data_IF_548084179228
#
_entry.id   IF_548084179228
#
_cell.length_a   1.000
_cell.length_b   1.000
_cell.length_c   1.000
_cell.angle_alpha   90.00
_cell.angle_beta   90.00
_cell.angle_gamma   90.00
#
_symmetry.space_group_name_H-M   'P 1'
#
loop_
_entity.id
_entity.type
_entity.pdbx_description
1 polymer ?
#
# COMPACT_ATOMS: atom_id res chain seq x y z
N UNK A 1 -9.83 16.60 15.29
CA UNK A 1 -9.40 16.50 15.92
C UNK A 1 -9.93 15.39 16.82
N UNK A 2 -8.71 13.89 17.31
CA UNK A 2 -9.26 13.06 18.29
C UNK A 2 -8.88 13.07 19.60
N UNK A 3 -9.11 12.78 20.19
CA UNK A 3 -8.25 12.32 22.01
C UNK A 3 -7.73 11.28 22.02
N UNK A 4 -7.27 9.99 21.07
CA UNK A 4 -6.26 8.62 21.43
C UNK A 4 -5.93 8.67 19.70
N UNK A 5 -4.75 7.55 19.71
CA UNK A 5 -4.13 7.15 18.34
C UNK A 5 -5.72 6.29 18.04
N UNK A 6 -5.80 5.52 19.02
CA UNK A 6 -6.95 4.27 18.67
C UNK A 6 -8.04 4.84 18.29
N UNK A 7 -8.47 6.17 18.65
CA UNK A 7 -9.51 6.76 17.91
C UNK A 7 -9.33 7.31 16.13
N UNK A 8 -7.87 7.86 16.24
CA UNK A 8 -7.57 8.17 14.94
C UNK A 8 -7.58 6.77 14.03
N UNK A 9 -6.74 5.79 14.60
CA UNK A 9 -7.04 4.86 13.24
C UNK A 9 -8.52 4.52 12.86
N UNK A 10 -9.18 4.41 13.66
CA UNK A 10 -10.31 3.48 13.90
C UNK A 10 -11.11 4.79 12.57
N UNK A 11 -10.89 5.93 12.65
CA UNK A 11 -11.76 7.03 11.74
C UNK A 11 -10.97 6.96 10.21
N UNK A 12 -9.65 6.92 10.21
CA UNK A 12 -8.65 6.36 8.92
C UNK A 12 -9.44 5.21 8.07
N UNK A 13 -9.16 4.02 9.23
CA UNK A 13 -9.41 2.75 8.43
C UNK A 13 -11.15 2.91 8.13
N UNK A 14 -12.04 3.83 8.16
CA UNK A 14 -13.67 3.84 8.56
C UNK A 14 -14.09 4.33 6.86
N UNK A 15 -13.36 4.87 5.90
CA UNK A 15 -13.36 5.26 4.87
C UNK A 15 -13.65 3.66 3.75
N UNK A 16 -14.26 3.92 2.63
CA UNK A 16 -14.04 3.14 1.25
C UNK A 16 -12.49 3.20 0.82
N UNK A 17 -11.76 4.18 0.90
CA UNK A 17 -10.73 3.92 0.08
C UNK A 17 -8.88 3.62 1.31
N UNK A 18 -8.32 3.28 0.55
CA UNK A 18 -6.77 2.84 1.00
C UNK A 18 -6.13 3.02 0.30
N UNK A 19 -5.68 4.43 -0.56
CA UNK A 19 -4.49 4.86 -1.36
C UNK A 19 -2.88 4.76 -0.74
N UNK A 20 -3.16 5.95 -0.02
CA UNK A 20 -1.29 6.30 0.72
C UNK A 20 -1.89 6.88 2.08
N UNK A 21 -1.44 6.09 2.95
CA UNK A 21 -1.41 6.62 4.30
C UNK A 21 -0.04 7.30 5.12
N UNK A 22 -0.05 8.34 5.34
CA UNK A 22 1.38 8.67 6.31
C UNK A 22 1.33 9.06 7.76
N UNK A 23 1.84 8.58 8.85
CA UNK A 23 2.40 8.91 10.59
C UNK A 23 3.54 9.68 10.22
N UNK A 24 3.20 10.09 11.82
CA UNK A 24 4.41 11.25 12.44
C UNK A 24 4.26 10.82 13.80
N UNK A 25 5.56 10.18 14.39
CA UNK A 25 5.57 9.75 15.60
C UNK A 25 6.94 9.10 15.85
N UNK A 26 6.67 8.56 17.31
CA UNK A 26 7.58 7.30 17.82
C UNK A 26 8.15 6.67 16.46
N UNK A 27 9.41 5.51 16.68
CA UNK A 27 9.10 4.42 16.19
C UNK A 27 8.26 3.30 16.77
N UNK A 28 8.03 3.23 18.26
CA UNK A 28 6.95 2.39 18.57
C UNK A 28 5.43 2.35 17.77
N UNK A 29 5.05 3.67 17.78
CA UNK A 29 3.77 4.36 17.03
C UNK A 29 3.82 4.13 16.05
N UNK A 30 5.06 4.36 14.71
CA UNK A 30 4.84 3.51 13.56
C UNK A 30 4.29 2.39 13.30
N UNK A 31 5.29 1.03 14.19
CA UNK A 31 5.34 0.60 14.10
C UNK A 31 3.81 -0.54 14.02
N UNK A 32 3.17 0.52 15.21
CA UNK A 32 1.59 -0.08 15.21
C UNK A 32 0.93 0.97 14.37
N UNK A 33 1.19 1.57 13.67
CA UNK A 33 0.33 2.78 12.59
C UNK A 33 0.40 1.34 11.67
N UNK A 34 1.69 0.72 10.98
CA UNK A 34 1.90 -0.31 10.04
C UNK A 34 1.33 -1.17 10.25
N UNK A 35 1.37 -1.71 11.22
CA UNK A 35 0.39 -3.01 11.74
C UNK A 35 -1.54 -2.40 11.50
N UNK A 36 -2.06 -1.88 11.85
CA UNK A 36 -3.35 -1.31 11.83
C UNK A 36 -3.58 -0.48 10.47
N UNK A 37 -3.15 0.26 9.55
CA UNK A 37 -3.61 0.95 8.73
C UNK A 37 -4.09 0.47 7.40
N UNK A 38 -5.09 0.51 6.87
CA UNK A 38 -6.04 0.02 5.68
C UNK A 38 -5.57 0.94 4.60
N UNK A 39 -4.40 0.92 4.55
CA UNK A 39 -3.99 1.62 2.95
C UNK A 39 -2.35 0.64 2.22
N UNK A 40 -2.70 0.79 0.85
CA UNK A 40 -1.73 0.07 -0.19
C UNK A 40 -0.32 0.35 0.12
N UNK A 41 -0.15 2.18 0.31
CA UNK A 41 1.35 2.71 0.21
C UNK A 41 0.64 3.76 1.81
N UNK A 42 1.79 3.43 2.78
CA UNK A 42 2.29 3.50 3.67
C UNK A 42 3.77 4.73 4.34
N UNK A 43 3.72 5.45 4.67
CA UNK A 43 5.04 5.70 5.04
C UNK A 43 5.12 6.25 6.80
N UNK A 44 5.72 6.49 7.56
CA UNK A 44 6.06 7.41 8.51
C UNK A 44 7.46 8.10 8.39
N UNK A 45 7.53 9.36 9.61
CA UNK A 45 7.99 10.32 9.09
C UNK A 45 9.33 10.88 8.07
N UNK A 46 8.15 10.64 7.34
CA UNK A 46 8.87 11.27 5.70
C UNK A 46 8.95 13.04 5.65
N UNK A 47 10.33 13.82 5.85
CA UNK A 47 10.49 15.14 5.80
C UNK A 47 10.00 16.00 5.03
N UNK A 48 9.24 15.63 3.72
CA UNK A 48 8.81 16.25 2.90
C UNK A 48 7.70 14.93 1.84
N UNK A 49 6.20 15.58 2.24
CA UNK A 49 4.82 15.34 2.11
C UNK A 49 5.15 14.73 0.50
N UNK A 50 5.81 13.74 -0.27
CA UNK A 50 5.38 13.12 -0.96
C UNK A 50 4.12 12.01 -1.51
N UNK A 51 3.19 12.85 -2.07
CA UNK A 51 1.36 12.18 -1.95
C UNK A 51 1.45 11.07 -2.43
N UNK A 52 2.88 10.55 -3.62
CA UNK A 52 2.53 9.05 -3.59
C UNK A 52 3.16 7.96 -2.65
N UNK A 53 4.01 8.71 -2.18
CA UNK A 53 4.99 7.86 -0.85
C UNK A 53 5.59 6.30 -1.46
N UNK A 54 5.78 5.93 -2.47
CA UNK A 54 6.05 5.02 -3.51
C UNK A 54 7.37 4.90 -4.31
N UNK A 55 8.66 4.52 -4.09
CA UNK A 55 9.55 4.41 -4.58
C UNK A 55 9.23 3.51 -6.21
N UNK A 56 9.64 4.65 -7.10
CA UNK A 56 9.05 3.84 -8.94
C UNK A 56 9.95 2.69 -8.81
N UNK A 57 9.42 1.64 -9.86
CA UNK A 57 10.53 0.22 -9.84
C UNK A 57 10.67 -0.71 -8.89
N UNK A 58 10.51 -0.28 -7.68
CA UNK A 58 10.87 -1.07 -6.55
C UNK A 58 9.69 -1.11 -5.46
N UNK A 59 8.69 -0.63 -5.20
CA UNK A 59 7.32 -0.33 -4.48
C UNK A 59 6.62 -0.16 -5.45
N UNK A 60 5.24 -1.12 -5.19
CA UNK A 60 4.11 -0.55 -5.67
C UNK A 60 3.24 0.07 -5.53
N UNK A 61 2.65 0.64 -6.43
CA UNK A 61 1.45 1.96 -6.10
C UNK A 61 0.45 1.73 -6.43
N UNK A 62 -0.41 1.20 -5.34
CA UNK A 62 -1.28 0.10 -5.45
C UNK A 62 -2.63 0.75 -4.19
N UNK A 63 -3.49 0.77 -4.31
CA UNK A 63 -4.70 0.78 -3.06
C UNK A 63 -5.28 -0.12 -3.03
N UNK A 64 -5.88 -0.57 -1.55
CA UNK A 64 -6.81 -1.06 -1.11
C UNK A 64 -7.91 -0.78 -1.02
N UNK A 65 -8.89 -1.43 -1.00
CA UNK A 65 -10.48 -1.12 -0.56
C UNK A 65 -10.56 -1.21 -2.01
N UNK A 66 -11.40 0.07 -2.08
CA UNK A 66 -12.16 0.49 -3.18
C UNK A 66 -10.68 2.00 -4.28
N UNK A 67 -9.77 2.27 -3.78
CA UNK A 67 -8.37 2.34 -4.26
C UNK A 67 -7.56 1.58 -4.86
N UNK A 68 -8.24 0.19 -5.12
CA UNK A 68 -7.19 -0.98 -5.96
C UNK A 68 -7.91 -2.06 -6.00
N UNK A 69 -7.77 -2.90 -6.79
CA UNK A 69 -8.06 -4.90 -6.74
C UNK A 69 -6.90 -5.22 -6.10
N UNK A 70 -5.61 -4.93 -6.42
CA UNK A 70 -4.59 -6.20 -6.61
C UNK A 70 -3.56 -5.63 -5.33
N UNK A 71 -3.30 -4.18 -5.07
CA UNK A 71 -2.56 -3.28 -4.32
C UNK A 71 -1.18 -2.94 -5.14
N UNK A 72 -1.30 -3.73 -6.76
CA UNK A 72 -0.06 -4.03 -7.19
C UNK A 72 0.06 -3.25 -8.83
N UNK A 73 -1.02 -2.32 -8.45
CA UNK A 73 -1.40 -1.32 -10.07
C UNK A 73 -0.65 -0.96 -10.74
N UNK A 74 0.54 -0.18 -9.91
CA UNK A 74 1.67 0.47 -10.94
C UNK A 74 2.57 1.04 -9.86
N UNK A 75 4.12 0.87 -10.55
CA UNK A 75 5.08 1.13 -10.68
C UNK A 75 6.20 -0.12 -9.73
N UNK A 76 5.68 -1.16 -9.26
CA UNK A 76 6.94 -1.82 -8.58
C UNK A 76 6.81 -3.15 -9.60
N UNK A 77 7.38 -4.16 -9.08
CA UNK A 77 7.97 -5.41 -9.48
C UNK A 77 6.88 -6.24 -10.32
N UNK A 78 5.35 -5.75 -10.15
CA UNK A 78 4.17 -6.41 -10.83
C UNK A 78 3.71 -5.60 -12.10
N UNK A 79 3.89 -4.53 -12.06
CA UNK A 79 3.45 -3.85 -12.81
C UNK A 79 2.90 -4.20 -14.50
N UNK A 80 3.83 -4.92 -14.89
CA UNK A 80 3.89 -5.32 -16.51
C UNK A 80 2.96 -6.60 -16.36
N UNK A 81 3.27 -8.05 -15.47
CA UNK A 81 2.86 -8.82 -14.94
C UNK A 81 1.63 -8.94 -14.74
N UNK A 82 0.62 -8.21 -14.51
CA UNK A 82 -0.60 -7.85 -14.91
C UNK A 82 -1.46 -7.70 -15.96
N UNK A 83 -0.59 -7.43 -16.97
CA UNK A 83 -0.96 -7.80 -18.24
C UNK A 83 -1.06 -8.72 -19.18
N UNK A 84 -0.07 -9.61 -18.81
CA UNK A 84 0.08 -10.62 -18.91
C UNK A 84 -0.86 -11.76 -18.78
N UNK A 85 -0.78 -13.05 -19.08
CA UNK A 85 -1.92 -14.34 -19.15
C UNK A 85 -0.71 -15.38 -19.16
N UNK A 86 -0.16 -16.24 -17.95
CA UNK A 86 0.37 -16.80 -17.52
C UNK A 86 0.05 -18.19 -18.09
N UNK A 87 0.49 -18.92 -18.96
CA UNK A 87 0.24 -20.43 -19.96
C UNK A 87 2.09 -21.04 -19.39
N UNK A 88 0.68 -22.79 -19.38
CA UNK A 88 1.90 -23.93 -18.98
C UNK A 88 1.60 -24.52 -20.08
N UNK A 89 3.19 -24.99 -20.93
CA UNK A 89 3.32 -25.69 -21.81
C UNK A 89 4.33 -26.95 -21.04
N UNK A 90 3.94 -27.79 -21.71
CA UNK A 90 5.18 -29.22 -21.15
C UNK A 90 4.80 -29.92 -22.85
N UNK A 91 6.47 -30.32 -23.23
CA UNK A 91 6.71 -30.96 -24.53
C UNK A 91 7.39 -32.46 -24.12
N UNK A 92 7.31 -33.13 -24.14
CA UNK A 92 7.94 -34.97 -24.26
C UNK A 92 8.46 -34.73 -25.78
N UNK A 93 9.76 -34.78 -25.68
CA UNK A 93 10.25 -35.28 -26.91
C UNK A 93 10.71 -37.12 -27.20
N UNK A 94 9.73 -37.12 -28.17
CA UNK A 94 10.11 -38.77 -28.66
C UNK A 94 11.45 -38.69 -29.26
#
# INVERSE_FOLDING_TARGET
>A
KVDSLDEAMKIANSVNYGLTAGFYGSSKEAKWFFDNIEAGVTYANRPQGATTGAWPGVQSFGGWKHSGSSGKSALGPYYVAQFLREQSQTRVNK
#
